data_IF_753313332610
#
_entry.id   IF_753313332610
#
_cell.length_a   1.000
_cell.length_b   1.000
_cell.length_c   1.000
_cell.angle_alpha   90.00
_cell.angle_beta   90.00
_cell.angle_gamma   90.00
#
_symmetry.space_group_name_H-M   'P 1'
#
loop_
_entity.id
_entity.type
_entity.pdbx_description
1 polymer ?
#
# COMPACT_ATOMS: atom_id res chain seq x y z
N UNK A 1 -12.43 -34.27 14.43
CA UNK A 1 -13.02 -32.89 14.05
C UNK A 1 -11.95 -31.74 13.52
N UNK A 2 -11.81 -31.95 12.29
CA UNK A 2 -11.20 -30.51 11.54
C UNK A 2 -11.35 -28.89 11.75
N UNK A 3 -11.49 -28.34 12.56
CA UNK A 3 -11.79 -26.73 12.19
C UNK A 3 -11.44 -26.45 11.57
N UNK A 4 -12.53 -25.59 10.57
CA UNK A 4 -12.39 -25.34 9.05
C UNK A 4 -12.35 -24.06 10.10
N UNK A 5 -11.53 -23.28 9.95
CA UNK A 5 -11.59 -21.67 10.13
C UNK A 5 -12.07 -20.78 8.38
N UNK A 6 -12.91 -20.04 9.04
CA UNK A 6 -13.66 -19.21 7.62
C UNK A 6 -11.94 -18.05 6.98
N UNK A 7 -11.91 -18.36 5.69
CA UNK A 7 -10.92 -17.59 4.85
C UNK A 7 -11.48 -17.00 3.89
N UNK A 8 -11.67 -15.80 4.13
CA UNK A 8 -12.03 -15.06 3.14
C UNK A 8 -10.75 -14.13 1.97
N UNK A 9 -10.74 -14.49 0.64
CA UNK A 9 -9.59 -14.24 -0.01
C UNK A 9 -10.34 -13.24 -1.06
N UNK A 10 -10.61 -12.25 -1.59
CA UNK A 10 -11.20 -11.08 -2.32
C UNK A 10 -10.53 -9.33 -2.35
N UNK A 11 -10.73 -9.35 -3.78
CA UNK A 11 -10.62 -8.11 -4.64
C UNK A 11 -12.00 -6.95 -3.68
N UNK A 12 -10.98 -6.00 -3.40
CA UNK A 12 -11.41 -5.21 -2.69
C UNK A 12 -11.83 -3.73 -2.86
N UNK A 13 -12.35 -2.67 -2.38
CA UNK A 13 -12.13 -1.61 -1.97
C UNK A 13 -12.37 -1.15 -0.78
N UNK A 14 -11.59 0.01 -0.56
CA UNK A 14 -11.84 0.84 1.18
C UNK A 14 -12.60 1.83 0.95
N UNK A 15 -13.54 2.35 1.72
CA UNK A 15 -14.40 3.90 1.96
C UNK A 15 -14.15 4.60 2.86
N UNK A 16 -14.11 5.29 3.49
CA UNK A 16 -13.42 6.04 4.43
C UNK A 16 -14.33 7.76 4.19
N UNK A 17 -14.60 8.13 5.57
CA UNK A 17 -14.93 9.73 5.73
C UNK A 17 -13.63 10.33 6.13
N UNK A 18 -12.98 11.65 5.15
CA UNK A 18 -12.02 12.03 5.04
C UNK A 18 -12.82 14.00 5.61
N UNK A 19 -12.37 14.46 6.66
CA UNK A 19 -13.70 15.55 6.67
C UNK A 19 -14.72 15.29 6.73
N UNK A 20 -15.18 16.07 5.65
CA UNK A 20 -16.67 16.24 4.80
C UNK A 20 -17.10 15.41 3.41
N UNK A 21 -15.62 14.89 3.09
CA UNK A 21 -15.67 14.26 1.66
C UNK A 21 -15.49 12.85 2.37
N UNK A 22 -16.45 11.50 1.28
CA UNK A 22 -16.28 10.47 1.61
C UNK A 22 -14.89 9.61 0.22
N UNK A 23 -14.02 9.37 0.21
CA UNK A 23 -12.53 9.06 -0.13
C UNK A 23 -13.15 7.55 -0.13
N UNK A 24 -12.69 7.06 -1.52
CA UNK A 24 -12.19 5.68 -1.78
C UNK A 24 -10.51 5.18 -2.62
N UNK A 25 -9.97 4.24 -1.75
CA UNK A 25 -8.81 3.87 -2.26
C UNK A 25 -9.48 2.21 -3.21
N UNK A 26 -9.53 2.03 -4.53
CA UNK A 26 -9.76 1.46 -5.04
C UNK A 26 -8.71 0.70 -5.97
N UNK A 27 -7.63 1.67 -6.39
CA UNK A 27 -6.42 1.46 -7.04
C UNK A 27 -5.05 0.94 -6.02
N UNK A 28 -4.42 0.31 -6.52
CA UNK A 28 -2.72 0.36 -6.22
C UNK A 28 -2.07 1.72 -6.43
N UNK A 29 -0.89 1.33 -6.50
CA UNK A 29 -0.33 2.33 -7.28
C UNK A 29 0.12 2.18 -8.76
N UNK A 30 -0.36 3.15 -9.36
CA UNK A 30 -0.75 3.09 -10.99
C UNK A 30 0.70 2.72 -11.86
N UNK A 31 1.89 3.30 -11.44
CA UNK A 31 3.13 2.45 -12.14
C UNK A 31 3.50 1.48 -12.59
N UNK A 32 2.11 0.32 -11.91
CA UNK A 32 1.87 -1.09 -13.06
C UNK A 32 1.11 -0.78 -13.91
N UNK A 33 0.90 -0.88 -15.26
CA UNK A 33 0.00 -0.71 -16.07
C UNK A 33 -0.88 -2.23 -16.81
N UNK A 34 -0.80 -3.24 -15.63
CA UNK A 34 -0.93 -4.51 -15.80
C UNK A 34 -2.94 -4.52 -14.89
N UNK A 35 -3.47 -4.63 -15.52
CA UNK A 35 -4.53 -4.56 -15.14
C UNK A 35 -5.01 -5.62 -13.69
N UNK A 36 -4.51 -6.16 -13.29
CA UNK A 36 -4.48 -7.60 -12.40
C UNK A 36 -4.11 -6.99 -10.92
N UNK A 37 -3.76 -5.76 -10.80
CA UNK A 37 -3.86 -5.03 -9.27
C UNK A 37 -4.82 -4.68 -8.54
N UNK A 38 -5.43 -5.59 -7.80
CA UNK A 38 -6.75 -4.97 -6.77
C UNK A 38 -6.08 -5.15 -5.75
N UNK A 39 -7.06 -4.28 -4.78
CA UNK A 39 -6.86 -4.43 -3.20
C UNK A 39 -6.92 -6.12 -2.60
N UNK A 40 -6.58 -6.10 -1.89
CA UNK A 40 -6.97 -7.65 -1.57
C UNK A 40 -7.17 -7.72 -0.15
N UNK A 41 -8.91 -7.95 0.30
CA UNK A 41 -8.88 -8.57 1.24
C UNK A 41 -9.20 -9.62 2.17
N UNK A 42 -8.46 -9.81 3.18
CA UNK A 42 -8.18 -11.35 3.51
C UNK A 42 -8.55 -11.65 5.28
N UNK A 43 -9.33 -13.00 5.70
CA UNK A 43 -9.51 -13.24 6.73
C UNK A 43 -8.18 -13.99 7.26
N UNK A 44 -7.82 -14.19 8.07
CA UNK A 44 -6.96 -15.18 8.64
C UNK A 44 -7.26 -15.55 10.63
N UNK A 45 -8.33 -17.06 10.38
CA UNK A 45 -8.54 -16.83 11.81
C UNK A 45 -7.84 -18.38 12.24
N UNK A 46 -6.86 -18.52 12.57
CA UNK A 46 -6.37 -19.95 13.44
C UNK A 46 -6.39 -19.73 14.79
N UNK A 47 -5.57 -21.02 15.87
CA UNK A 47 -5.43 -21.62 16.58
C UNK A 47 -4.51 -19.99 17.55
N UNK A 48 -3.85 -19.16 17.11
CA UNK A 48 -3.13 -18.19 17.86
C UNK A 48 -3.25 -16.88 17.19
N UNK A 49 -3.93 -16.47 16.10
CA UNK A 49 -4.53 -15.34 15.52
C UNK A 49 -5.78 -15.25 14.46
N UNK A 50 -6.52 -13.94 14.92
CA UNK A 50 -7.51 -13.90 14.08
C UNK A 50 -7.35 -12.41 14.53
N UNK A 51 -7.52 -12.10 12.50
CA UNK A 51 -7.20 -10.73 12.10
C UNK A 51 -8.02 -10.71 10.61
N UNK A 52 -8.16 -9.31 10.28
CA UNK A 52 -8.54 -9.08 9.04
C UNK A 52 -7.34 -8.58 8.58
N UNK A 53 -6.97 -8.67 7.29
CA UNK A 53 -5.77 -7.83 6.59
C UNK A 53 -6.15 -7.42 4.98
N UNK A 54 -5.50 -6.28 4.50
CA UNK A 54 -5.84 -5.76 3.40
C UNK A 54 -4.45 -5.44 2.57
N UNK A 55 -4.53 -6.29 2.07
CA UNK A 55 -3.10 -5.95 1.21
C UNK A 55 -3.36 -5.00 -0.07
N UNK A 56 -2.51 -4.19 0.05
CA UNK A 56 -2.26 -2.27 -0.87
C UNK A 56 -1.25 -3.07 -1.52
N UNK A 57 -1.03 -3.20 -2.59
CA UNK A 57 0.42 -3.63 -3.77
C UNK A 57 0.47 -1.70 -3.77
N UNK A 58 1.88 -1.32 -4.19
CA UNK A 58 2.73 -0.15 -4.14
C UNK A 58 3.88 -0.05 -4.22
N UNK A 59 4.62 0.18 -5.10
CA UNK A 59 5.79 0.71 -5.24
C UNK A 59 6.62 1.71 -3.97
N UNK A 60 7.75 1.16 -3.05
CA UNK A 60 8.53 1.14 -2.04
C UNK A 60 10.11 1.28 -2.80
N UNK A 61 10.79 2.67 -2.14
CA UNK A 61 11.99 2.33 -2.37
C UNK A 61 12.59 0.97 -1.75
N UNK A 62 12.95 0.03 -1.87
CA UNK A 62 13.86 -0.68 -1.10
C UNK A 62 15.67 -0.27 -1.18
N UNK A 63 15.77 -0.56 0.18
CA UNK A 63 17.21 -0.27 0.58
C UNK A 63 18.03 -1.14 -0.34
N UNK A 64 17.96 -2.56 -0.36
CA UNK A 64 18.13 -3.66 -1.87
C UNK A 64 17.69 -3.53 -3.04
N UNK A 65 18.73 -4.06 -3.92
CA UNK A 65 18.30 -4.28 -5.52
C UNK A 65 17.32 -5.12 -5.41
N UNK A 66 16.27 -5.28 -4.73
CA UNK A 66 14.95 -6.40 -5.05
C UNK A 66 14.39 -5.05 -6.09
N UNK A 67 13.68 -5.87 -6.15
CA UNK A 67 11.94 -5.58 -7.28
C UNK A 67 11.40 -4.37 -6.57
N UNK A 68 11.09 -3.07 -6.93
CA UNK A 68 10.58 -2.26 -5.93
C UNK A 68 9.00 -2.20 -5.57
N UNK A 69 8.45 -3.14 -6.33
CA UNK A 69 7.30 -3.99 -5.92
C UNK A 69 7.19 -4.89 -4.97
N UNK A 70 6.19 -4.04 -4.01
CA UNK A 70 5.73 -3.88 -2.01
C UNK A 70 4.36 -4.44 -2.19
N UNK A 71 3.58 -4.61 -1.70
CA UNK A 71 2.22 -4.94 -0.56
C UNK A 71 3.08 -4.13 0.74
N UNK A 72 1.76 -2.61 1.09
CA UNK A 72 1.51 -2.56 2.71
C UNK A 72 0.03 -3.22 3.03
N UNK A 73 -0.26 -3.61 4.17
CA UNK A 73 -0.81 -4.67 4.78
C UNK A 73 -0.89 -3.57 5.66
N UNK A 74 -2.73 -3.80 5.67
CA UNK A 74 -3.45 -3.06 7.07
C UNK A 74 -3.90 -4.35 7.99
N UNK A 75 -3.60 -4.20 9.36
CA UNK A 75 -3.59 -5.50 9.89
C UNK A 75 -5.12 -5.35 11.18
N UNK A 76 -5.85 -5.88 11.16
CA UNK A 76 -6.93 -5.65 12.06
C UNK A 76 -7.31 -6.73 12.68
N UNK A 77 -6.38 -6.63 14.07
CA UNK A 77 -6.97 -7.90 14.70
C UNK A 77 -8.38 -8.07 15.11
N UNK A 78 -9.23 -8.87 15.12
CA UNK A 78 -10.90 -9.26 15.43
C UNK A 78 -11.02 -8.98 17.11
N UNK A 79 -9.76 -8.86 17.74
CA UNK A 79 -10.01 -8.41 19.15
C UNK A 79 -10.01 -6.58 18.86
N UNK A 80 -10.09 -5.96 18.41
CA UNK A 80 -9.73 -4.53 18.02
C UNK A 80 -11.35 -3.69 17.67
N UNK A 81 -11.74 -4.83 17.01
CA UNK A 81 -13.12 -4.60 16.10
C UNK A 81 -14.13 -4.25 17.59
N UNK A 82 -14.88 -3.08 17.66
CA UNK A 82 -15.91 -2.70 18.46
C UNK A 82 -17.51 -3.33 17.71
N UNK A 83 -17.25 -3.13 16.36
CA UNK A 83 -18.62 -2.98 15.91
C UNK A 83 -18.21 -3.78 14.24
N UNK A 84 -18.89 -4.33 13.82
CA UNK A 84 -18.83 -5.39 12.18
C UNK A 84 -20.38 -5.71 12.32
N UNK A 85 -20.27 -5.03 10.39
CA UNK A 85 -21.68 -5.56 9.95
C UNK A 85 -21.48 -5.70 8.51
N UNK A 86 -22.33 -6.20 7.88
CA UNK A 86 -22.22 -6.62 6.54
C UNK A 86 -23.49 -6.38 6.20
N UNK A 87 -23.76 -5.43 4.58
CA UNK A 87 -24.67 -5.51 4.20
C UNK A 87 -24.64 -5.51 2.66
N UNK A 88 -25.79 -6.03 1.69
CA UNK A 88 -25.56 -5.71 0.33
C UNK A 88 -25.84 -4.50 -0.23
N UNK A 89 -25.70 -3.80 -0.90
CA UNK A 89 -25.57 -2.61 -1.56
C UNK A 89 -26.47 -2.32 -2.39
N UNK A 90 -27.66 -1.71 -2.31
CA UNK A 90 -28.54 -1.75 -3.45
C UNK A 90 -28.28 -0.44 -4.80
N UNK A 91 -27.54 0.09 -4.09
CA UNK A 91 -26.99 0.98 -5.32
C UNK A 91 -24.85 1.35 -4.66
N UNK A 92 -24.03 0.58 -6.10
CA UNK A 92 -22.72 0.91 -5.77
C UNK A 92 -22.18 2.14 -6.04
N UNK A 93 -21.07 2.51 -5.38
CA UNK A 93 -20.38 3.90 -5.82
C UNK A 93 -19.66 3.97 -7.34
N UNK A 94 -19.60 5.10 -7.83
CA UNK A 94 -18.82 4.68 -9.01
C UNK A 94 -17.28 4.12 -8.99
N UNK A 95 -16.52 4.91 -7.77
CA UNK A 95 -15.24 4.30 -7.41
C UNK A 95 -15.34 2.79 -7.12
N UNK A 96 -16.60 1.83 -6.71
CA UNK A 96 -16.44 0.90 -6.24
C UNK A 96 -16.98 -0.03 -7.75
N UNK A 97 -18.04 0.17 -8.07
CA UNK A 97 -18.73 -0.37 -9.88
C UNK A 97 -17.35 -0.46 -11.00
N UNK A 98 -16.36 0.61 -10.52
CA UNK A 98 -15.18 0.15 -11.72
C UNK A 98 -14.12 -0.86 -11.29
N UNK A 99 -14.58 -1.31 -10.46
CA UNK A 99 -13.35 -2.39 -9.79
C UNK A 99 -13.81 -3.81 -9.93
N UNK A 100 -15.36 -3.60 -9.26
CA UNK A 100 -16.31 -4.43 -8.09
C UNK A 100 -17.06 -5.37 -9.50
N UNK A 101 -17.93 -6.33 -9.25
CA UNK A 101 -19.04 -6.79 -10.01
C UNK A 101 -20.35 -5.99 -9.71
N UNK A 102 -21.37 -6.17 -10.12
CA UNK A 102 -22.58 -5.42 -10.29
C UNK A 102 -23.70 -6.20 -8.78
N UNK A 103 -22.87 -6.87 -8.05
CA UNK A 103 -23.28 -7.15 -6.55
C UNK A 103 -22.15 -7.00 -5.69
N UNK A 104 -22.24 -5.80 -4.50
CA UNK A 104 -21.31 -5.29 -4.19
C UNK A 104 -21.98 -5.72 -2.28
N UNK A 105 -21.03 -6.54 -1.47
CA UNK A 105 -20.87 -6.63 -0.02
C UNK A 105 -20.03 -5.59 0.87
N UNK A 106 -21.04 -4.42 1.67
CA UNK A 106 -20.23 -3.75 2.07
C UNK A 106 -20.07 -4.19 3.97
N UNK A 107 -18.87 -4.38 4.41
CA UNK A 107 -18.53 -4.38 5.55
C UNK A 107 -18.21 -3.20 6.08
N UNK A 108 -18.99 -2.98 7.21
CA UNK A 108 -18.81 -1.82 7.86
C UNK A 108 -17.94 -1.82 9.08
N UNK A 109 -16.78 -1.58 9.25
CA UNK A 109 -15.58 -1.68 10.69
C UNK A 109 -15.83 -0.40 11.60
N UNK A 110 -16.32 -0.64 12.99
CA UNK A 110 -15.73 0.20 13.93
C UNK A 110 -15.12 -0.29 14.55
N UNK A 111 -13.86 -0.07 15.05
CA UNK A 111 -12.35 -0.16 15.92
C UNK A 111 -12.55 0.89 17.05
N UNK A 112 -12.06 -0.34 18.14
CA UNK A 112 -11.50 0.69 19.43
C UNK A 112 -9.65 1.25 19.07
N UNK A 113 -9.52 0.58 18.69
CA UNK A 113 -7.74 0.92 18.26
C UNK A 113 -7.55 1.84 17.13
N UNK A 114 -6.44 2.22 16.47
CA UNK A 114 -5.99 2.35 15.09
C UNK A 114 -5.81 1.30 14.40
N UNK A 115 -5.64 0.87 13.19
CA UNK A 115 -5.39 0.33 12.18
C UNK A 115 -3.85 0.08 12.32
N UNK A 116 -3.00 -1.07 12.12
CA UNK A 116 -1.64 -1.37 12.23
C UNK A 116 -1.32 -1.34 11.07
N UNK A 117 -0.45 -0.77 10.71
CA UNK A 117 0.27 -0.65 9.18
C UNK A 117 1.24 -1.47 8.93
N UNK A 118 2.00 -2.77 8.55
CA UNK A 118 2.96 -3.18 8.03
C UNK A 118 3.25 -2.61 6.51
N UNK A 119 4.69 -2.75 6.64
CA UNK A 119 5.23 -2.36 5.52
C UNK A 119 6.52 -3.40 5.34
N UNK A 120 7.21 -3.57 4.34
CA UNK A 120 8.26 -4.58 4.00
C UNK A 120 9.57 -4.08 5.21
N UNK A 121 10.20 -4.68 5.55
CA UNK A 121 11.11 -4.68 6.43
C UNK A 121 12.70 -3.73 6.04
N UNK A 122 12.70 -4.19 4.82
CA UNK A 122 13.28 -3.29 3.37
C UNK A 122 13.51 -1.97 2.95
N UNK A 123 12.50 -1.88 3.16
CA UNK A 123 11.71 -0.73 2.70
C UNK A 123 12.88 0.59 3.46
N UNK A 124 12.86 1.54 2.18
CA UNK A 124 13.54 2.76 3.67
C UNK A 124 12.67 3.46 3.90
N UNK A 125 12.96 4.23 5.26
CA UNK A 125 11.96 4.73 6.04
C UNK A 125 11.08 6.03 5.90
N UNK A 126 10.53 5.76 6.06
CA UNK A 126 9.04 6.71 5.91
C UNK A 126 8.88 6.77 4.31
N UNK A 127 7.54 6.51 3.61
CA UNK A 127 7.52 6.80 2.15
C UNK A 127 7.10 8.02 2.34
N UNK A 128 8.07 8.79 1.05
CA UNK A 128 8.14 10.44 1.25
C UNK A 128 6.51 11.08 0.63
N UNK A 129 6.22 12.05 1.49
CA UNK A 129 5.54 12.36 1.57
C UNK A 129 5.08 12.55 -0.08
N UNK A 130 3.73 12.97 -0.93
CA UNK A 130 3.35 13.82 -2.07
C UNK A 130 4.43 13.76 -3.12
N UNK A 131 3.68 13.35 -4.36
CA UNK A 131 4.29 14.42 -5.27
C UNK A 131 3.83 13.50 -6.91
N UNK A 132 4.23 12.15 -6.43
CA UNK A 132 3.92 10.88 -7.58
C UNK A 132 2.78 9.94 -6.92
N UNK A 133 2.14 9.58 -7.92
CA UNK A 133 0.78 8.53 -7.68
C UNK A 133 0.80 7.69 -6.60
N UNK A 134 2.37 7.03 -6.39
CA UNK A 134 2.63 6.15 -5.09
C UNK A 134 2.23 7.16 -3.96
N UNK A 135 3.17 8.19 -3.29
CA UNK A 135 2.98 9.33 -2.37
C UNK A 135 0.88 9.18 -2.69
N UNK A 136 0.22 9.53 -3.27
CA UNK A 136 -1.19 9.60 -3.44
C UNK A 136 -1.85 8.20 -2.23
N UNK A 137 -1.37 7.44 -2.38
CA UNK A 137 -1.96 6.25 -2.47
C UNK A 137 -1.63 6.03 -0.44
N UNK A 138 -0.18 6.52 -0.11
CA UNK A 138 0.49 6.26 1.06
C UNK A 138 -0.17 7.69 1.56
N UNK A 139 -0.43 8.68 1.58
CA UNK A 139 -1.59 9.73 2.01
C UNK A 139 -2.67 8.55 2.84
N UNK A 140 -3.19 8.42 1.54
CA UNK A 140 -4.50 7.54 2.09
C UNK A 140 -4.73 6.29 2.79
N UNK A 141 -3.31 5.23 3.02
CA UNK A 141 -3.09 4.73 3.81
C UNK A 141 -2.35 5.47 5.25
N UNK A 142 -1.90 6.48 5.33
CA UNK A 142 -1.71 7.44 6.38
C UNK A 142 -2.91 7.97 6.69
N UNK A 143 -4.02 8.47 6.55
CA UNK A 143 -5.43 8.56 7.00
C UNK A 143 -6.19 7.78 7.11
N UNK A 144 -6.32 6.51 6.36
CA UNK A 144 -7.02 5.54 6.84
C UNK A 144 -6.10 4.46 8.27
N UNK A 145 -5.08 4.75 8.44
CA UNK A 145 -4.65 4.53 9.18
C UNK A 145 -4.78 5.21 10.89
N UNK A 146 -5.38 5.61 11.04
CA UNK A 146 -5.88 6.97 12.05
C UNK A 146 -7.49 6.77 12.15
N UNK A 147 -8.14 6.48 10.97
CA UNK A 147 -9.95 6.53 11.30
C UNK A 147 -9.75 5.53 12.35
N UNK A 148 -10.92 5.28 13.25
CA UNK A 148 -11.85 4.34 13.53
C UNK A 148 -13.01 3.51 12.99
N UNK A 149 -13.03 4.28 11.53
CA UNK A 149 -14.70 3.74 10.95
C UNK A 149 -14.43 4.04 9.36
N UNK A 150 -14.72 2.82 9.21
CA UNK A 150 -14.39 2.44 7.00
C UNK A 150 -15.15 2.13 6.79
N UNK A 151 -15.26 1.31 5.79
CA UNK A 151 -16.07 0.34 4.85
C UNK A 151 -15.24 -0.10 4.10
N UNK A 152 -15.29 -2.03 4.07
CA UNK A 152 -14.29 -2.32 3.03
C UNK A 152 -15.79 -2.95 1.87
N UNK A 153 -15.85 -2.69 0.90
CA UNK A 153 -16.16 -3.17 -0.11
C UNK A 153 -15.65 -4.24 -1.22
N UNK A 154 -16.78 -5.73 -1.20
CA UNK A 154 -16.47 -7.02 -1.90
C UNK A 154 -17.07 -7.17 -2.82
N UNK A 155 -16.83 -8.33 -3.73
CA UNK A 155 -17.15 -9.04 -4.87
C UNK A 155 -18.90 -9.69 -3.54
N UNK A 156 -20.22 -10.03 -3.95
CA UNK A 156 -20.69 -10.61 -3.77
C UNK A 156 -20.56 -12.27 -3.75
N UNK A 157 -20.58 -13.06 -2.40
CA UNK A 157 -20.62 -14.65 -3.15
C UNK A 157 -21.04 -15.34 -2.02
N UNK A 158 -21.93 -16.28 -2.11
CA UNK A 158 -23.12 -17.04 -1.12
C UNK A 158 -21.71 -17.75 0.13
N UNK A 159 -20.61 -18.25 -0.60
CA UNK A 159 -19.34 -18.53 0.53
C UNK A 159 -19.20 -17.54 1.54
N UNK A 160 -19.01 -16.17 0.61
CA UNK A 160 -18.15 -14.96 1.72
C UNK A 160 -19.60 -14.74 2.38
N UNK A 161 -20.52 -14.73 2.35
CA UNK A 161 -22.16 -14.48 3.08
C UNK A 161 -21.50 -15.44 4.26
N UNK A 162 -21.57 -16.51 3.91
CA UNK A 162 -21.76 -17.31 5.33
C UNK A 162 -20.74 -17.42 5.72
N UNK A 163 -19.59 -17.03 5.56
CA UNK A 163 -18.30 -17.11 6.37
C UNK A 163 -18.10 -15.61 7.01
N UNK A 164 -18.60 -14.71 6.57
CA UNK A 164 -18.63 -13.43 7.36
C UNK A 164 -19.84 -13.65 8.21
N UNK A 165 -20.94 -14.37 8.18
CA UNK A 165 -21.77 -14.38 9.15
C UNK A 165 -21.13 -15.22 10.41
N UNK A 166 -20.78 -16.35 10.12
CA UNK A 166 -19.95 -17.25 11.15
C UNK A 166 -18.81 -16.28 11.52
N UNK A 167 -17.73 -15.59 11.31
CA UNK A 167 -17.19 -14.40 12.48
C UNK A 167 -17.72 -13.33 13.01
N UNK A 168 -18.78 -13.55 12.35
CA UNK A 168 -19.84 -11.89 12.98
C UNK A 168 -20.42 -12.65 14.20
N UNK A 169 -20.93 -14.00 14.02
CA UNK A 169 -21.64 -14.46 15.18
C UNK A 169 -20.37 -14.98 16.37
N UNK A 170 -19.26 -15.34 15.89
CA UNK A 170 -18.06 -15.91 16.94
C UNK A 170 -17.38 -14.60 17.21
N UNK A 171 -17.57 -12.81 16.64
CA UNK A 171 -17.35 -12.25 17.47
C UNK A 171 -18.82 -11.48 18.59
N UNK A 172 -19.76 -11.54 18.44
CA UNK A 172 -20.63 -11.41 19.45
C UNK A 172 -20.89 -12.45 20.30
N UNK A 173 -20.42 -13.97 20.43
CA UNK A 173 -20.28 -14.58 21.50
C UNK A 173 -19.19 -14.63 21.87
N UNK A 174 -17.93 -12.89 21.78
CA UNK A 174 -17.16 -12.99 22.46
C UNK A 174 -15.96 -13.46 22.51
N UNK A 175 -16.10 -14.16 21.19
CA UNK A 175 -14.81 -15.43 20.97
C UNK A 175 -13.46 -14.65 20.87
N UNK A 176 -13.65 -13.01 20.69
CA UNK A 176 -12.72 -12.65 20.13
C UNK A 176 -12.14 -11.42 21.37
N UNK A 177 -12.85 -11.27 21.74
CA UNK A 177 -13.42 -10.31 22.98
C UNK A 177 -11.88 -9.93 24.01
N UNK A 178 -11.28 -11.41 24.32
CA UNK A 178 -10.25 -11.77 25.49
C UNK A 178 -9.60 -11.98 25.27
N UNK A 179 -8.50 -11.87 24.36
CA UNK A 179 -7.15 -12.50 24.35
C UNK A 179 -5.94 -11.64 24.88
N UNK A 180 -6.33 -10.72 25.79
CA UNK A 180 -5.21 -9.60 26.61
C UNK A 180 -3.96 -10.66 27.08
N UNK A 181 -4.18 -11.75 26.95
CA UNK A 181 -2.78 -12.79 27.18
C UNK A 181 -1.88 -13.10 25.63
N UNK A 182 -2.62 -12.88 24.83
CA UNK A 182 -2.18 -12.97 23.56
C UNK A 182 -2.13 -11.37 22.45
N UNK A 183 -1.83 -10.76 23.33
CA UNK A 183 -0.94 -9.40 21.91
C UNK A 183 -0.58 -9.98 21.17
N UNK A 184 -1.61 -9.76 20.03
CA UNK A 184 -1.27 -10.51 18.66
C UNK A 184 0.59 -9.77 18.51
N UNK A 185 1.48 -10.63 18.70
CA UNK A 185 2.83 -10.14 18.28
C UNK A 185 3.09 -10.49 16.86
N UNK A 186 2.38 -9.27 15.87
CA UNK A 186 2.68 -8.72 14.86
C UNK A 186 4.04 -9.47 14.14
N UNK A 187 5.05 -9.26 14.90
CA UNK A 187 6.20 -8.99 14.83
C UNK A 187 6.36 -10.82 14.59
N UNK A 188 5.90 -11.62 15.65
CA UNK A 188 6.31 -12.80 15.67
C UNK A 188 5.13 -13.23 14.75
N UNK A 189 4.16 -13.08 14.43
CA UNK A 189 3.28 -13.55 13.27
C UNK A 189 3.94 -13.66 11.92
N UNK A 190 5.18 -12.76 11.73
CA UNK A 190 5.87 -12.54 10.43
C UNK A 190 7.18 -12.69 10.67
N UNK A 191 7.22 -13.51 11.86
CA UNK A 191 8.59 -14.14 11.96
C UNK A 191 9.77 -12.89 12.31
N UNK A 192 9.44 -11.92 12.68
CA UNK A 192 10.16 -10.84 12.26
C UNK A 192 11.48 -10.42 11.09
N UNK A 193 10.69 -11.16 9.72
CA UNK A 193 11.27 -11.30 8.71
C UNK A 193 10.40 -10.68 7.67
N UNK A 194 10.88 -10.31 6.64
CA UNK A 194 9.75 -9.88 5.56
C UNK A 194 9.11 -8.63 5.66
N UNK A 195 8.37 -7.72 6.92
CA UNK A 195 7.54 -7.01 7.38
C UNK A 195 7.91 -6.34 8.94
N UNK A 196 7.75 -4.84 9.11
CA UNK A 196 8.06 -3.93 10.14
C UNK A 196 6.62 -3.28 10.44
N UNK A 197 6.40 -2.92 11.14
CA UNK A 197 5.21 -2.27 11.72
C UNK A 197 5.91 -0.87 11.61
N UNK A 198 5.06 -0.03 10.80
CA UNK A 198 4.93 1.55 10.31
C UNK A 198 4.03 3.14 11.44
N UNK A 199 4.80 3.45 11.86
CA UNK A 199 4.31 4.61 12.60
C UNK A 199 4.32 5.81 11.96
N UNK A 200 2.78 5.76 10.72
CA UNK A 200 2.77 6.58 10.13
C UNK A 200 2.26 7.97 10.67
N UNK A 201 2.65 9.00 11.00
CA UNK A 201 2.56 10.24 12.08
C UNK A 201 1.31 11.26 11.45
N UNK A 202 0.61 11.18 12.04
CA UNK A 202 -0.24 12.83 11.36
C UNK A 202 0.43 13.35 10.82
N UNK A 203 0.26 13.85 9.39
CA UNK A 203 0.61 15.53 9.20
C UNK A 203 0.60 16.61 10.01
N UNK A 204 1.47 16.86 10.69
CA UNK A 204 1.34 18.14 11.31
C UNK A 204 0.65 19.57 10.18
N UNK A 205 -0.43 19.70 10.74
CA UNK A 205 -1.16 20.82 9.40
C UNK A 205 0.42 21.95 9.91
N UNK A 206 0.50 22.55 8.65
CA UNK A 206 1.92 23.30 8.19
C UNK A 206 1.88 24.34 9.19
N UNK A 207 2.73 24.22 9.93
CA UNK A 207 3.16 25.19 10.78
C UNK A 207 2.93 26.53 10.21
N UNK A 208 2.56 27.55 10.38
CA UNK A 208 2.37 29.02 9.76
C UNK A 208 3.21 29.21 8.81
N UNK A 209 3.00 29.68 7.56
CA UNK A 209 3.76 30.10 6.83
C UNK A 209 4.91 31.55 6.96
N UNK A 210 5.49 31.50 8.07
CA UNK A 210 5.88 32.40 8.68
C UNK A 210 7.29 32.07 9.34
N UNK A 211 8.33 32.04 8.37
CA UNK A 211 9.49 31.47 8.24
C UNK A 211 9.81 31.11 6.94
N UNK A 212 9.67 31.55 5.91
CA UNK A 212 10.26 31.52 4.65
C UNK A 212 11.08 32.77 3.72
N UNK A 213 10.57 33.66 4.90
CA UNK A 213 10.50 35.40 4.29
C UNK A 213 11.84 35.87 5.15
N UNK A 214 12.92 35.29 5.24
CA UNK A 214 14.03 35.70 6.03
C UNK A 214 15.31 34.65 4.98
N UNK A 215 15.26 34.84 4.20
CA UNK A 215 17.02 34.60 3.36
C UNK A 215 17.23 36.36 4.20
N UNK A 216 18.70 36.13 4.68
CA UNK A 216 19.20 37.82 4.31
C UNK A 216 19.38 38.25 3.62
N UNK A 217 18.53 39.17 2.92
CA UNK A 217 18.63 40.25 2.12
C UNK A 217 20.32 40.62 1.60
N UNK A 218 20.94 40.52 0.56
CA UNK A 218 22.30 40.17 0.46
C UNK A 218 22.57 41.80 -0.48
N UNK A 219 21.83 43.03 0.47
CA UNK A 219 21.61 44.20 0.04
C UNK A 219 21.94 45.04 1.34
N UNK A 220 23.32 45.55 1.97
CA UNK A 220 23.95 46.39 2.78
C UNK A 220 25.68 46.33 2.67
N UNK A 221 26.06 45.97 1.74
CA UNK A 221 27.55 46.26 1.70
C UNK A 221 28.14 47.80 1.14
N UNK A 222 28.42 48.29 2.03
CA UNK A 222 29.08 49.67 1.21
C UNK A 222 29.94 49.55 0.46
N UNK A 223 29.65 49.86 -0.82
CA UNK A 223 30.89 49.50 -1.71
C UNK A 223 32.28 50.37 -0.94
N UNK A 224 33.16 49.74 -1.45
CA UNK A 224 34.65 50.14 -1.16
C UNK A 224 35.60 49.59 -2.22
N UNK A 225 36.18 50.50 -3.12
CA UNK A 225 36.96 50.11 -4.29
C UNK A 225 38.50 49.52 -3.84
N UNK A 226 38.68 48.29 -5.14
CA UNK A 226 39.77 48.72 -5.50
C UNK A 226 40.46 47.46 -5.79
N UNK A 227 41.08 46.97 -6.78
CA UNK A 227 42.17 45.94 -7.87
C UNK A 227 42.07 44.83 -8.43
N UNK A 228 41.46 45.04 -9.70
CA UNK A 228 42.43 44.26 -10.80
C UNK A 228 43.07 43.15 -10.28
N UNK A 229 42.66 41.92 -10.60
CA UNK A 229 43.25 41.16 -11.42
C UNK A 229 42.47 39.88 -12.26
N UNK A 230 42.54 39.63 -13.20
CA UNK A 230 42.53 38.57 -14.49
C UNK A 230 42.84 37.29 -14.24
N UNK A 231 42.16 35.97 -14.23
CA UNK A 231 42.66 34.77 -14.10
C UNK A 231 41.42 33.91 -14.47
N UNK A 232 41.51 33.63 -15.64
CA UNK A 232 41.29 32.09 -16.49
C UNK A 232 39.57 30.78 -16.18
N UNK A 233 39.13 31.08 -17.11
CA UNK A 233 38.65 29.52 -17.82
C UNK A 233 37.90 28.59 -17.31
N UNK A 234 37.30 27.80 -17.96
CA UNK A 234 37.13 27.59 -19.53
C UNK A 234 35.71 26.67 -19.39
N UNK A 235 35.20 26.45 -20.86
CA UNK A 235 34.20 26.08 -21.22
C UNK A 235 34.06 24.32 -21.00
N UNK A 236 33.01 23.19 -21.19
CA UNK A 236 31.98 23.57 -22.04
C UNK A 236 30.24 22.64 -22.12
N UNK A 237 29.34 23.38 -23.24
CA UNK A 237 27.90 22.00 -23.21
C UNK A 237 28.67 21.14 -24.39
N UNK A 238 28.24 19.79 -23.45
CA UNK A 238 28.21 18.49 -24.51
C UNK A 238 27.19 17.88 -24.83
N UNK A 239 27.00 17.67 -26.43
CA UNK A 239 26.17 16.81 -27.30
C UNK A 239 26.05 15.28 -26.68
N UNK A 240 25.03 15.03 -26.84
CA UNK A 240 24.19 13.35 -26.45
C UNK A 240 25.47 12.66 -27.43
N UNK A 241 25.83 11.54 -27.29
CA UNK A 241 26.84 10.48 -28.31
C UNK A 241 25.96 8.99 -27.96
N UNK A 242 26.02 8.38 -29.57
CA UNK A 242 25.17 7.58 -29.83
C UNK A 242 25.87 5.85 -29.03
N UNK A 243 24.93 5.85 -28.12
CA UNK A 243 25.47 4.59 -27.32
C UNK A 243 24.85 3.61 -26.98
N UNK A 244 23.03 4.20 -27.67
CA UNK A 244 21.74 3.21 -27.17
C UNK A 244 21.74 2.02 -28.14
N UNK A 245 22.33 2.06 -29.17
CA UNK A 245 22.13 0.88 -30.44
C UNK A 245 22.63 -0.10 -29.96
N UNK A 246 23.93 -0.54 -29.69
CA UNK A 246 24.32 -1.65 -29.47
C UNK A 246 23.78 -2.45 -27.63
N UNK A 247 23.25 -1.71 -27.00
CA UNK A 247 22.47 -2.62 -26.06
C UNK A 247 21.01 -3.23 -26.48
N UNK A 248 20.74 -2.29 -27.45
CA UNK A 248 19.35 -2.99 -27.41
C UNK A 248 19.64 -4.40 -28.43
N UNK A 249 20.49 -4.47 -29.35
CA UNK A 249 20.45 -5.26 -29.73
C UNK A 249 21.07 -7.05 -29.22
N UNK A 250 21.81 -6.58 -28.02
CA UNK A 250 22.39 -7.73 -27.31
C UNK A 250 20.90 -8.19 -26.20
N UNK A 251 20.12 -7.16 -26.06
CA UNK A 251 18.85 -7.34 -25.04
C UNK A 251 17.45 -8.13 -25.97
N UNK A 252 18.06 -8.09 -27.34
CA UNK A 252 16.62 -8.74 -28.32
C UNK A 252 17.58 -10.09 -28.40
N UNK A 253 19.05 -10.13 -28.57
CA UNK A 253 19.61 -11.94 -28.85
C UNK A 253 19.58 -12.34 -27.66
N UNK A 254 19.32 -11.83 -26.34
CA UNK A 254 19.13 -12.62 -25.37
C UNK A 254 18.00 -12.86 -25.01
N UNK A 255 16.89 -12.36 -25.58
CA UNK A 255 15.57 -12.33 -25.52
C UNK A 255 14.94 -13.56 -26.24
N UNK A 256 15.33 -13.69 -27.76
CA UNK A 256 15.63 -14.88 -28.36
C UNK A 256 15.74 -15.73 -28.03
N UNK A 257 17.22 -16.17 -27.33
CA UNK A 257 17.93 -17.12 -26.81
C UNK A 257 17.50 -17.96 -26.05
N UNK A 258 16.54 -17.36 -25.20
CA UNK A 258 16.12 -17.59 -23.94
C UNK A 258 14.28 -18.23 -24.47
N UNK A 259 13.59 -17.12 -25.48
CA UNK A 259 12.47 -18.02 -25.85
C UNK A 259 12.90 -19.51 -26.74
N UNK A 260 13.64 -19.74 -27.25
CA UNK A 260 14.11 -20.50 -27.95
C UNK A 260 14.57 -21.78 -27.25
N UNK A 261 15.07 -21.81 -25.78
CA UNK A 261 15.19 -22.72 -24.81
C UNK A 261 14.05 -22.97 -24.11
N UNK A 262 12.93 -22.01 -24.02
CA UNK A 262 11.63 -22.38 -23.61
C UNK A 262 10.58 -23.17 -24.30
N UNK A 263 10.88 -23.47 -25.70
CA UNK A 263 10.03 -23.89 -26.73
C UNK A 263 10.72 -25.22 -26.88
N UNK A 264 12.19 -25.20 -26.64
CA UNK A 264 12.97 -26.62 -27.26
C UNK A 264 12.87 -27.50 -25.79
N UNK A 265 12.28 -26.65 -24.75
CA UNK A 265 11.87 -27.63 -23.11
C UNK A 265 10.65 -28.21 -22.82
N UNK A 266 9.41 -27.24 -23.77
CA UNK A 266 7.76 -27.57 -24.01
C UNK A 266 7.79 -28.81 -24.81
N UNK A 267 8.95 -28.88 -25.71
CA UNK A 267 8.75 -30.50 -26.91
C UNK A 267 9.20 -31.53 -26.32
N UNK A 268 10.27 -31.51 -24.94
CA UNK A 268 10.63 -32.91 -24.66
C UNK A 268 9.57 -32.58 -23.51
N UNK A 269 8.70 -32.13 -22.96
CA UNK A 269 7.51 -32.94 -22.16
C UNK A 269 6.14 -33.53 -22.51
N UNK A 270 6.14 -33.60 -23.80
CA UNK A 270 5.20 -33.90 -24.46
C UNK A 270 5.23 -34.93 -25.62
N UNK A 271 6.65 -35.67 -25.12
CA UNK A 271 6.85 -37.30 -26.11
C UNK A 271 7.11 -38.18 -25.30
#
# INVERSE_FOLDING_TARGET
>A
MTEIYPQISTAAVIGWQSRDTLKYLAEPDPKNNTLTEALLIKTRVDKTSSLFEICIPMYLKLTEKRTPKVSVILCMPLSTIENFSSRMLPTVPQPVRAKLSSQVICLDFKLNENITVLIPLYAKEQPAQGKTQSGLVLDNIREISQIKSFSVYIDYSALFEVQLHEIRNAMNGGHYRFTRKRQLDLQSLYQGEGAKIAHLLPQLEQAPRAQRDQLPAYDEVPSSSSDVTTQKRKRPRREPNDHDSETSLLEAETLKTLHERMAAFELRQTS
#
